data_IF_297318118452
#
_entry.id   IF_297318118452
#
_cell.length_a   1.000
_cell.length_b   1.000
_cell.length_c   1.000
_cell.angle_alpha   90.00
_cell.angle_beta   90.00
_cell.angle_gamma   90.00
#
_symmetry.space_group_name_H-M   'P 1'
#
loop_
_entity.id
_entity.type
_entity.pdbx_description
1 polymer ?
#
# COMPACT_ATOMS: atom_id res chain seq x y z
N UNK A 1 12.39 -20.66 -7.74
CA UNK A 1 10.90 -20.54 -7.67
C UNK A 1 10.74 -18.54 -6.82
N UNK A 2 10.44 -18.02 -7.51
CA UNK A 2 10.00 -16.44 -6.34
C UNK A 2 9.13 -16.58 -6.05
N UNK A 3 9.60 -16.57 -4.63
CA UNK A 3 8.33 -15.75 -3.56
C UNK A 3 8.52 -14.77 -2.67
N UNK A 4 6.93 -14.55 -2.43
CA UNK A 4 7.15 -13.33 -1.92
C UNK A 4 8.83 -13.13 -0.36
N UNK A 5 8.52 -14.54 0.37
CA UNK A 5 10.09 -14.50 1.39
C UNK A 5 11.50 -14.77 -0.08
N UNK A 6 11.44 -14.81 -1.14
CA UNK A 6 12.28 -14.72 -1.77
C UNK A 6 12.56 -12.84 -2.01
N UNK A 7 11.81 -12.17 -2.31
CA UNK A 7 11.83 -11.15 -2.39
C UNK A 7 11.74 -10.27 -1.35
N UNK A 8 12.01 -10.66 -0.36
CA UNK A 8 12.19 -10.03 1.17
C UNK A 8 10.91 -9.20 1.89
N UNK A 9 9.78 -9.53 1.26
CA UNK A 9 8.96 -9.30 1.97
C UNK A 9 8.15 -9.65 3.18
N UNK A 10 8.09 -9.08 4.38
CA UNK A 10 8.37 -9.26 5.70
C UNK A 10 7.26 -10.71 6.01
N UNK A 11 7.18 -11.53 7.21
CA UNK A 11 6.41 -12.43 7.26
C UNK A 11 5.12 -11.99 7.29
N UNK A 12 4.34 -11.18 8.29
CA UNK A 12 3.38 -10.60 8.64
C UNK A 12 2.50 -9.91 7.48
N UNK A 13 3.03 -9.65 6.13
CA UNK A 13 2.68 -9.22 4.85
C UNK A 13 2.59 -10.22 4.01
N UNK A 14 3.43 -11.28 3.99
CA UNK A 14 3.38 -12.74 3.49
C UNK A 14 1.68 -13.20 4.21
N UNK A 15 1.83 -13.63 5.57
CA UNK A 15 0.61 -14.17 6.35
C UNK A 15 -0.96 -12.96 5.31
N UNK A 16 -0.78 -11.81 5.65
CA UNK A 16 -2.01 -11.20 5.48
C UNK A 16 -2.13 -11.31 3.31
N UNK A 17 -1.57 -11.79 3.01
CA UNK A 17 -1.47 -12.03 1.35
C UNK A 17 -2.24 -13.37 1.04
N UNK A 18 -1.66 -14.35 2.46
CA UNK A 18 -1.91 -15.74 2.01
C UNK A 18 -3.97 -15.58 2.24
N UNK A 19 -4.04 -14.70 3.70
CA UNK A 19 -5.47 -14.56 3.50
C UNK A 19 -6.33 -14.21 2.38
N UNK A 20 -5.73 -13.66 1.48
CA UNK A 20 -6.45 -13.09 0.21
C UNK A 20 -6.37 -13.75 -1.00
N UNK A 21 -5.69 -15.02 -0.57
CA UNK A 21 -5.70 -16.13 -2.25
C UNK A 21 -3.89 -16.28 -2.58
N UNK A 22 -3.26 -14.51 -2.39
CA UNK A 22 -2.48 -14.19 -2.79
C UNK A 22 -0.88 -14.78 -2.22
N UNK A 23 -0.21 -15.69 -3.00
CA UNK A 23 0.48 -17.23 -2.79
C UNK A 23 1.80 -16.89 -3.70
N UNK A 24 1.96 -16.56 -4.50
CA UNK A 24 2.88 -16.20 -5.42
C UNK A 24 3.03 -15.26 -6.46
N UNK A 25 4.11 -13.92 -6.31
CA UNK A 25 3.97 -13.28 -6.64
C UNK A 25 4.11 -12.95 -8.55
N UNK A 26 3.37 -11.60 -8.90
CA UNK A 26 3.14 -11.59 -9.98
C UNK A 26 4.20 -11.09 -11.16
N UNK A 27 4.70 -11.13 -12.30
CA UNK A 27 5.58 -10.70 -12.67
C UNK A 27 6.80 -8.99 -12.99
N UNK A 28 5.75 -8.61 -12.30
CA UNK A 28 6.03 -7.15 -12.00
C UNK A 28 6.20 -6.92 -10.38
N UNK A 29 5.50 -7.64 -9.75
CA UNK A 29 5.86 -7.98 -7.83
C UNK A 29 7.15 -8.10 -8.19
N UNK A 30 7.52 -9.20 -8.74
CA UNK A 30 8.86 -10.12 -8.64
C UNK A 30 10.11 -8.83 -9.20
N UNK A 31 9.85 -7.71 -9.76
CA UNK A 31 10.56 -7.29 -10.71
C UNK A 31 10.85 -5.78 -9.89
N UNK A 32 9.93 -5.60 -9.27
CA UNK A 32 9.99 -4.03 -8.95
C UNK A 32 9.50 -4.42 -7.18
N UNK A 33 9.38 -5.22 -6.65
CA UNK A 33 9.62 -5.22 -5.19
C UNK A 33 10.65 -5.26 -4.90
N UNK A 34 11.77 -5.85 -4.87
CA UNK A 34 13.29 -5.66 -4.12
C UNK A 34 13.92 -4.34 -4.82
N UNK A 35 13.91 -3.61 -5.89
CA UNK A 35 14.48 -2.34 -6.09
C UNK A 35 13.60 -1.54 -5.51
N UNK A 36 12.49 -1.19 -5.09
CA UNK A 36 11.90 -0.64 -4.09
C UNK A 36 12.30 -0.71 -2.95
N UNK A 37 12.44 -2.02 -2.67
CA UNK A 37 12.53 -2.13 -1.31
C UNK A 37 14.27 -1.32 -0.87
N UNK A 38 14.91 -1.51 -2.10
CA UNK A 38 16.15 -1.18 -1.07
C UNK A 38 16.63 0.66 -1.66
N UNK A 39 15.68 1.28 -1.92
CA UNK A 39 15.31 2.96 -2.17
C UNK A 39 15.38 3.51 -3.02
N UNK A 40 15.23 2.51 -4.31
CA UNK A 40 15.62 3.07 -5.37
C UNK A 40 14.28 3.79 -6.10
N UNK A 41 14.46 5.08 -7.02
CA UNK A 41 13.39 5.57 -7.66
C UNK A 41 12.77 5.17 -9.12
N UNK A 42 11.98 4.65 -8.90
CA UNK A 42 11.09 3.54 -10.06
C UNK A 42 10.05 3.96 -10.84
N UNK A 43 10.20 3.36 -12.06
CA UNK A 43 8.88 3.68 -12.75
C UNK A 43 8.66 1.92 -13.42
N UNK A 44 7.20 1.59 -12.95
CA UNK A 44 6.64 0.41 -13.35
C UNK A 44 5.57 0.04 -14.28
N UNK A 45 5.87 -0.29 -15.39
CA UNK A 45 4.98 -0.45 -16.30
C UNK A 45 4.23 -1.97 -17.06
N UNK A 46 2.98 -2.34 -16.05
CA UNK A 46 2.48 -3.71 -16.30
C UNK A 46 0.78 -3.62 -16.61
N UNK A 47 0.34 -4.40 -17.42
CA UNK A 47 -1.10 -3.93 -17.95
C UNK A 47 -2.18 -4.66 -16.67
N UNK A 48 -3.24 -3.96 -16.97
CA UNK A 48 -4.37 -3.98 -16.20
C UNK A 48 -4.89 -5.04 -15.21
N UNK A 49 -4.88 -5.21 -14.20
CA UNK A 49 -4.75 -6.80 -13.61
C UNK A 49 -3.69 -7.46 -13.03
N UNK A 50 -2.44 -7.20 -13.30
CA UNK A 50 -1.11 -7.90 -13.19
C UNK A 50 -0.52 -7.76 -11.49
N UNK A 51 -1.36 -7.06 -10.69
CA UNK A 51 -0.96 -6.63 -9.36
C UNK A 51 0.17 -5.18 -8.85
N UNK A 52 -0.09 -4.21 -10.20
CA UNK A 52 0.84 -3.14 -9.41
C UNK A 52 0.54 -2.53 -8.15
N UNK A 53 -0.76 -2.39 -8.00
CA UNK A 53 -0.86 -1.67 -6.77
C UNK A 53 -0.06 -2.61 -5.69
N UNK A 54 0.00 -4.08 -5.20
CA UNK A 54 0.70 -4.60 -4.17
C UNK A 54 2.73 -4.15 -4.10
N UNK A 55 2.39 -4.32 -6.02
CA UNK A 55 3.97 -4.45 -6.23
C UNK A 55 4.83 -2.57 -5.32
N UNK A 56 3.53 -1.80 -5.34
CA UNK A 56 4.33 -0.49 -4.58
C UNK A 56 3.64 -0.44 -3.41
N UNK A 57 2.48 -0.74 -2.67
CA UNK A 57 2.17 -0.56 -1.37
C UNK A 57 2.89 -1.60 -1.08
N UNK A 58 3.60 -3.01 -0.77
CA UNK A 58 4.23 -3.57 0.12
C UNK A 58 5.15 -2.69 0.41
N UNK A 59 6.23 -2.52 -0.86
CA UNK A 59 7.44 -1.74 -0.10
C UNK A 59 7.42 -0.49 0.32
N UNK A 60 6.21 0.17 0.26
CA UNK A 60 6.35 2.07 0.54
C UNK A 60 5.55 1.66 2.21
N UNK A 61 4.59 0.69 2.55
CA UNK A 61 3.97 0.13 3.57
C UNK A 61 4.89 -0.26 4.37
N UNK A 62 5.84 -0.83 4.35
CA UNK A 62 7.17 -1.58 5.14
C UNK A 62 8.20 -0.65 5.67
N UNK A 63 8.10 0.75 4.72
CA UNK A 63 8.71 1.81 5.64
C UNK A 63 7.93 2.66 6.82
N UNK A 64 6.71 2.04 6.33
CA UNK A 64 5.90 3.12 7.74
C UNK A 64 6.43 2.85 9.24
N UNK A 65 7.04 3.86 9.96
CA UNK A 65 6.81 3.77 11.13
C UNK A 65 5.88 3.95 12.20
N UNK A 66 5.21 2.85 12.84
CA UNK A 66 3.62 2.90 13.76
C UNK A 66 3.65 3.86 14.51
N UNK A 67 5.02 3.78 15.07
CA UNK A 67 5.11 4.96 16.66
C UNK A 67 5.25 6.07 16.50
N UNK A 68 5.26 6.61 15.00
CA UNK A 68 5.84 8.49 14.35
C UNK A 68 4.05 8.48 14.20
N UNK A 69 3.65 9.59 14.70
CA UNK A 69 2.37 9.65 14.09
C UNK A 69 1.94 10.73 13.17
N UNK A 70 2.50 10.72 12.05
CA UNK A 70 2.59 11.77 10.85
C UNK A 70 1.96 10.81 9.55
N UNK A 71 1.94 11.50 8.80
CA UNK A 71 1.81 11.28 6.99
C UNK A 71 3.40 10.97 6.52
N UNK A 72 3.40 9.50 6.35
CA UNK A 72 4.84 9.18 5.73
C UNK A 72 4.69 8.70 4.35
N UNK A 73 3.43 8.54 4.13
CA UNK A 73 3.34 7.68 2.58
C UNK A 73 1.97 8.40 1.69
N UNK A 74 2.66 9.32 0.62
CA UNK A 74 1.24 9.51 -0.42
C UNK A 74 1.47 8.90 -1.86
N UNK A 75 0.05 8.27 -1.91
CA UNK A 75 0.32 7.67 -2.86
C UNK A 75 -1.05 8.72 -3.86
N UNK A 76 -0.56 9.17 -5.14
CA UNK A 76 -1.47 9.70 -6.10
C UNK A 76 -2.16 8.87 -7.06
N UNK A 77 -3.37 8.92 -7.35
CA UNK A 77 -4.19 9.00 -8.34
C UNK A 77 -5.03 9.19 -9.13
N UNK A 78 -5.33 9.29 -10.70
CA UNK A 78 -5.80 9.71 -11.25
C UNK A 78 -7.25 9.79 -11.33
N UNK A 79 -8.07 8.99 -10.50
CA UNK A 79 -9.70 9.43 -10.35
C UNK A 79 -9.72 8.91 -9.03
N UNK A 80 -11.02 9.47 -8.47
CA UNK A 80 -11.49 8.98 -6.88
C UNK A 80 -12.20 7.56 -6.75
N UNK A 81 -12.62 6.85 -8.26
CA UNK A 81 -12.19 5.51 -7.78
C UNK A 81 -11.13 4.79 -7.52
N UNK A 82 -10.08 5.04 -8.31
CA UNK A 82 -8.68 4.29 -7.96
C UNK A 82 -8.15 4.42 -7.02
N UNK A 83 -8.31 6.06 -6.43
CA UNK A 83 -7.91 6.56 -4.86
C UNK A 83 -8.37 5.46 -3.85
N UNK A 84 -10.00 5.32 -3.93
CA UNK A 84 -10.45 4.66 -3.37
C UNK A 84 -10.37 3.57 -2.72
N UNK A 85 -10.30 2.77 -4.35
CA UNK A 85 -9.86 0.88 -4.30
C UNK A 85 -8.42 1.20 -3.57
N UNK A 86 -7.29 1.68 -3.75
CA UNK A 86 -5.72 1.71 -3.32
C UNK A 86 -6.31 1.98 -2.09
N UNK A 87 -6.30 2.67 -1.13
CA UNK A 87 -7.46 2.32 0.11
C UNK A 87 -7.56 1.80 0.68
N UNK A 88 -8.87 1.23 0.15
CA UNK A 88 -8.97 -0.07 0.76
C UNK A 88 -8.04 -1.23 0.81
N UNK A 89 -7.27 -2.14 -0.54
CA UNK A 89 -6.21 -2.68 -0.62
C UNK A 89 -5.25 -1.74 0.78
N UNK A 90 -5.27 -1.13 0.89
CA UNK A 90 -3.45 -0.61 1.63
C UNK A 90 -4.32 -1.09 2.86
N UNK A 91 -5.87 -0.52 3.79
CA UNK A 91 -6.76 -0.72 4.46
C UNK A 91 -6.92 -2.00 5.26
N UNK A 92 -6.75 -2.52 4.30
CA UNK A 92 -6.96 -4.59 4.19
C UNK A 92 -5.73 -5.35 4.64
N UNK A 93 -4.70 -4.61 4.11
CA UNK A 93 -3.79 -5.24 4.30
C UNK A 93 -2.38 -4.59 5.66
N UNK A 94 -2.98 -3.65 5.88
CA UNK A 94 -2.48 -2.81 7.20
C UNK A 94 -3.32 -4.10 8.51
N UNK A 95 -4.33 -3.94 8.16
CA UNK A 95 -5.13 -4.36 9.07
C UNK A 95 -5.31 -6.13 9.25
N UNK A 96 -4.72 -6.44 7.98
CA UNK A 96 -4.49 -8.69 7.94
C UNK A 96 -2.76 -8.44 8.52
N UNK A 97 -1.87 -7.31 8.70
CA UNK A 97 -0.75 -7.82 8.82
C UNK A 97 -0.10 -6.97 10.25
N UNK A 98 -1.68 -6.82 10.94
CA UNK A 98 -1.49 -6.47 12.44
C UNK A 98 -0.72 -4.80 12.87
N UNK A 99 -0.98 -4.21 11.68
CA UNK A 99 -0.39 -2.55 11.87
C UNK A 99 -1.27 -1.62 12.23
N UNK A 100 -0.60 -0.42 13.74
CA UNK A 100 -1.25 0.24 14.05
C UNK A 100 -1.49 1.28 13.31
N UNK A 101 -1.68 1.48 12.05
CA UNK A 101 -1.99 2.56 11.02
C UNK A 101 -2.96 2.93 10.48
N UNK A 102 -3.19 4.36 10.64
CA UNK A 102 -4.45 4.68 9.58
C UNK A 102 -3.88 5.18 8.06
N UNK A 103 -5.23 4.61 7.11
CA UNK A 103 -4.81 4.76 5.62
C UNK A 103 -6.16 5.80 5.45
N UNK A 104 -6.16 6.92 4.65
CA UNK A 104 -7.09 8.06 4.35
C UNK A 104 -6.65 8.34 3.05
N UNK A 105 -7.99 8.18 2.22
CA UNK A 105 -8.14 9.16 1.43
C UNK A 105 -8.52 9.79 1.20
N UNK A 106 -7.98 11.23 0.68
CA UNK A 106 -8.41 12.23 0.36
C UNK A 106 -8.65 12.70 -1.57
N UNK A 107 -10.23 13.47 -1.37
CA UNK A 107 -11.56 13.14 -2.94
C UNK A 107 -12.16 13.97 -2.78
N UNK A 108 -11.68 15.00 -3.85
CA UNK A 108 -12.84 15.79 -4.46
C UNK A 108 -14.13 15.67 -4.33
N UNK A 109 -15.06 16.50 -3.78
CA UNK A 109 -16.52 16.12 -4.16
C UNK A 109 -16.83 15.19 -2.78
N UNK A 110 -16.48 14.65 -1.79
CA UNK A 110 -16.64 13.98 -0.58
C UNK A 110 -17.01 15.37 0.29
N UNK A 111 -17.55 14.59 1.41
CA UNK A 111 -17.58 15.45 2.70
C UNK A 111 -16.38 15.95 3.35
N UNK A 112 -16.00 17.30 3.08
CA UNK A 112 -14.50 17.67 3.64
C UNK A 112 -14.46 17.75 4.90
N UNK A 113 -15.73 18.17 5.55
CA UNK A 113 -15.64 18.08 6.65
C UNK A 113 -15.35 16.59 7.92
N UNK A 114 -15.92 15.66 7.56
CA UNK A 114 -15.48 14.06 7.11
C UNK A 114 -13.87 14.01 6.71
N UNK A 115 -13.44 14.43 6.74
CA UNK A 115 -11.78 14.56 5.72
C UNK A 115 -10.98 14.90 6.13
N UNK A 116 -11.41 16.19 7.22
CA UNK A 116 -10.32 17.27 8.34
C UNK A 116 -10.52 16.39 8.99
N UNK A 117 -11.92 15.79 9.94
CA UNK A 117 -11.61 15.18 10.89
C UNK A 117 -11.23 13.83 10.82
N UNK A 118 -10.74 13.07 9.87
CA UNK A 118 -9.87 11.88 9.80
C UNK A 118 -8.53 12.19 9.88
N UNK A 119 -8.23 13.15 9.49
CA UNK A 119 -7.00 13.63 9.05
C UNK A 119 -6.53 14.10 10.80
N UNK A 120 -7.15 14.40 11.47
CA UNK A 120 -6.91 14.73 13.28
C UNK A 120 -6.74 13.45 13.95
N UNK A 121 -6.67 12.21 13.14
CA UNK A 121 -6.31 11.33 13.71
C UNK A 121 -4.68 10.33 13.46
N UNK A 122 -3.92 11.16 12.66
CA UNK A 122 -3.00 11.42 11.92
C UNK A 122 -2.71 10.60 11.35
N UNK A 123 -3.30 9.65 10.04
CA UNK A 123 -3.14 8.69 9.16
C UNK A 123 -1.36 8.30 8.13
N UNK A 124 -1.00 7.31 8.41
CA UNK A 124 0.46 7.12 8.06
C UNK A 124 0.29 7.23 6.40
N UNK A 125 -0.48 6.94 6.01
CA UNK A 125 -0.81 6.56 4.64
C UNK A 125 -1.61 7.73 3.91
N UNK A 126 -1.66 8.57 2.96
CA UNK A 126 -2.65 8.78 2.26
C UNK A 126 -2.65 9.01 0.98
N UNK A 127 -4.09 8.87 0.24
CA UNK A 127 -4.42 8.81 -1.27
C UNK A 127 -4.76 9.66 -1.67
N UNK A 128 -5.01 9.88 -2.11
CA UNK A 128 -5.28 11.50 -3.03
C UNK A 128 -5.15 11.50 -4.75
#
# INVERSE_FOLDING_TARGET
>A
MTTFTSLGVPENYIAALEKRGITVPTEIQAAFIPAARAGENLIGEAPTGTGKTLAYLLPVMERIDPSVRTAQVLVLAPTHELAMQIATVARELAQAAELPIGVQALIGGANIKRQIESLKKKPALIVG
#
